data_IF_304748042274
#
_entry.id   IF_304748042274
#
_cell.length_a   1.000
_cell.length_b   1.000
_cell.length_c   1.000
_cell.angle_alpha   90.00
_cell.angle_beta   90.00
_cell.angle_gamma   90.00
#
_symmetry.space_group_name_H-M   'P 1'
#
loop_
_entity.id
_entity.type
_entity.pdbx_description
1 polymer ?
#
# COMPACT_ATOMS: atom_id res chain seq x y z
N UNK A 1 6.01 21.60 -7.43
CA UNK A 1 5.93 21.15 -8.84
C UNK A 1 5.65 19.53 -8.56
N UNK A 2 4.57 19.18 -9.32
CA UNK A 2 4.29 18.28 -8.95
C UNK A 2 4.97 16.99 -8.84
N UNK A 3 5.00 15.81 -7.92
CA UNK A 3 5.70 14.72 -8.40
C UNK A 3 4.94 13.52 -8.96
N UNK A 4 6.37 13.19 -10.22
CA UNK A 4 5.78 12.29 -11.39
C UNK A 4 5.99 10.78 -11.09
N UNK A 5 5.76 9.82 -11.74
CA UNK A 5 6.07 8.55 -11.80
C UNK A 5 6.01 8.27 -10.49
N UNK A 6 5.27 8.47 -9.51
CA UNK A 6 5.24 7.69 -8.18
C UNK A 6 4.78 6.15 -8.29
N UNK A 7 6.25 5.33 -7.19
CA UNK A 7 5.92 4.17 -7.46
C UNK A 7 6.14 3.93 -5.55
N UNK A 8 5.39 2.86 -5.11
CA UNK A 8 5.78 1.78 -4.03
C UNK A 8 6.57 0.73 -4.14
N UNK A 9 7.54 0.56 -3.66
CA UNK A 9 8.44 -0.43 -3.76
C UNK A 9 8.40 -1.22 -2.53
N UNK A 10 7.09 -2.36 -2.21
CA UNK A 10 7.44 -3.37 -0.65
C UNK A 10 8.64 -4.27 -0.93
N UNK A 11 9.47 -4.23 0.52
CA UNK A 11 10.46 -5.07 0.50
C UNK A 11 9.59 -6.30 0.90
N UNK A 12 10.42 -7.60 0.04
CA UNK A 12 9.59 -8.81 -0.27
C UNK A 12 9.19 -9.53 0.98
N UNK A 13 10.17 -9.35 2.35
CA UNK A 13 10.40 -10.00 3.64
C UNK A 13 9.38 -10.09 4.36
N UNK A 14 9.32 -8.55 4.30
CA UNK A 14 8.47 -7.32 5.15
C UNK A 14 7.01 -7.85 4.80
N UNK A 15 6.69 -6.98 3.33
CA UNK A 15 5.47 -8.01 2.62
C UNK A 15 5.03 -9.33 3.23
N UNK A 16 5.88 -10.36 2.96
CA UNK A 16 5.04 -11.78 3.39
C UNK A 16 5.18 -11.92 4.81
N UNK A 17 5.80 -11.01 5.31
CA UNK A 17 5.48 -11.11 6.74
C UNK A 17 3.96 -10.70 7.79
N UNK A 18 4.00 -9.60 6.80
CA UNK A 18 2.48 -9.20 6.70
C UNK A 18 1.19 -9.56 6.33
N UNK A 19 1.46 -10.76 5.13
CA UNK A 19 0.46 -11.56 4.92
C UNK A 19 -0.17 -12.86 5.78
N UNK A 20 -1.77 -12.19 6.22
CA UNK A 20 -2.52 -13.28 6.65
C UNK A 20 -2.98 -14.62 5.23
N UNK A 21 -3.78 -15.61 5.94
CA UNK A 21 -4.15 -16.50 5.85
C UNK A 21 -5.17 -16.24 4.51
N UNK A 22 -5.77 -15.05 4.54
CA UNK A 22 -6.90 -14.70 3.18
C UNK A 22 -5.87 -14.43 2.34
N UNK A 23 -4.38 -14.46 2.24
CA UNK A 23 -3.41 -14.00 1.37
C UNK A 23 -3.43 -14.69 0.14
N UNK A 24 -4.35 -15.48 -0.88
CA UNK A 24 -4.54 -16.38 -2.07
C UNK A 24 -4.03 -15.88 -3.37
N UNK A 25 -3.51 -16.29 -4.26
CA UNK A 25 -3.54 -15.84 -5.53
C UNK A 25 -4.08 -14.57 -6.09
N UNK A 26 -5.74 -14.84 -6.10
CA UNK A 26 -6.31 -13.56 -6.76
C UNK A 26 -6.30 -12.70 -5.47
N UNK A 27 -6.47 -12.32 -4.32
CA UNK A 27 -6.24 -11.33 -3.60
C UNK A 27 -5.00 -10.80 -3.41
N UNK A 28 -4.11 -11.55 -3.85
CA UNK A 28 -2.72 -10.53 -3.73
C UNK A 28 -2.93 -9.83 -5.12
N UNK A 29 -3.12 -10.45 -6.54
CA UNK A 29 -3.60 -9.81 -7.75
C UNK A 29 -4.39 -8.09 -7.42
N UNK A 30 -5.23 -8.67 -6.23
CA UNK A 30 -6.34 -7.27 -6.07
C UNK A 30 -5.61 -6.19 -5.68
N UNK A 31 -5.34 -7.21 -4.19
CA UNK A 31 -4.25 -5.96 -2.96
C UNK A 31 -3.20 -5.36 -2.98
N UNK A 32 -2.15 -6.18 -3.99
CA UNK A 32 -0.74 -5.61 -4.05
C UNK A 32 -0.89 -4.95 -5.75
N UNK A 33 -1.88 -4.55 -5.80
CA UNK A 33 -2.26 -3.52 -6.94
C UNK A 33 -1.25 -2.40 -6.67
N UNK A 34 -1.59 -1.91 -5.85
CA UNK A 34 -0.64 -0.85 -5.23
C UNK A 34 0.82 -0.81 -5.29
N UNK A 35 1.09 -1.32 -5.03
CA UNK A 35 2.69 -1.83 -5.17
C UNK A 35 3.33 -2.03 -6.84
N UNK A 36 2.05 -2.52 -7.77
CA UNK A 36 2.90 -2.91 -9.36
C UNK A 36 1.95 -1.09 -10.02
N UNK A 37 1.25 -0.51 -9.63
CA UNK A 37 1.23 0.73 -9.67
C UNK A 37 2.12 1.94 -10.10
N UNK A 38 2.22 3.02 -11.13
CA UNK A 38 2.76 3.81 -11.25
C UNK A 38 1.32 5.05 -10.95
N UNK A 39 1.79 5.96 -10.70
CA UNK A 39 0.99 7.23 -10.36
C UNK A 39 1.28 8.21 -11.07
N UNK A 40 0.86 9.01 -12.41
CA UNK A 40 1.88 9.23 -13.16
C UNK A 40 1.80 10.96 -13.02
N UNK A 41 0.99 11.71 -11.90
CA UNK A 41 0.81 13.26 -11.28
C UNK A 41 0.54 13.18 -10.24
N UNK A 42 0.80 13.45 -8.95
CA UNK A 42 0.28 13.95 -7.98
C UNK A 42 0.06 15.31 -7.74
N UNK A 43 -0.62 16.20 -7.78
CA UNK A 43 -0.51 17.56 -7.50
C UNK A 43 -0.36 17.42 -5.91
N UNK A 44 -0.10 18.95 -5.35
CA UNK A 44 0.18 19.04 -4.22
C UNK A 44 -0.80 18.93 -3.26
N UNK A 45 -1.63 18.29 -2.12
CA UNK A 45 -3.02 17.87 -1.30
C UNK A 45 -3.95 17.14 -2.05
N UNK A 46 -3.32 16.46 -3.46
CA UNK A 46 -4.33 15.51 -3.97
C UNK A 46 -4.13 14.02 -3.33
N UNK A 47 -4.79 13.44 -3.38
CA UNK A 47 -5.20 12.00 -2.93
C UNK A 47 -4.95 11.12 -4.19
N UNK A 48 -4.58 9.77 -3.74
CA UNK A 48 -5.23 8.87 -4.52
C UNK A 48 -5.42 7.62 -3.60
N UNK A 49 -6.46 6.66 -4.12
CA UNK A 49 -6.69 5.78 -3.02
C UNK A 49 -6.59 4.48 -4.09
N UNK A 50 -5.61 3.44 -3.31
CA UNK A 50 -5.80 2.13 -3.78
C UNK A 50 -6.67 1.04 -3.25
N UNK A 51 -7.16 0.45 -3.96
CA UNK A 51 -7.81 -1.31 -2.80
C UNK A 51 -6.52 -1.58 -2.08
N UNK A 52 -6.52 -2.00 -0.40
CA UNK A 52 -5.82 -1.96 0.25
C UNK A 52 -6.01 -3.28 0.87
N UNK A 53 -6.66 -4.28 0.45
CA UNK A 53 -7.27 -5.37 1.32
C UNK A 53 -7.70 -4.94 2.68
N UNK A 54 -7.61 -6.29 3.45
CA UNK A 54 -8.48 -6.40 4.73
C UNK A 54 -7.82 -6.67 6.15
N UNK A 55 -8.54 -6.36 7.09
CA UNK A 55 -7.94 -6.83 8.48
C UNK A 55 -9.24 -7.70 9.16
N UNK A 56 -8.75 -8.73 9.47
CA UNK A 56 -9.90 -9.35 10.48
C UNK A 56 -8.91 -9.41 11.66
N UNK A 57 -10.35 -10.17 12.70
CA UNK A 57 -10.14 -10.01 14.11
C UNK A 57 -9.18 -12.06 13.66
N UNK A 58 -8.32 -12.12 14.70
CA UNK A 58 -7.59 -13.29 14.84
C UNK A 58 -6.54 -13.68 13.43
N UNK A 59 -6.12 -12.29 12.85
CA UNK A 59 -5.20 -12.16 11.88
C UNK A 59 -5.91 -13.11 10.82
N UNK A 60 -7.25 -13.22 10.38
CA UNK A 60 -8.05 -14.20 9.41
C UNK A 60 -7.97 -13.01 7.95
N UNK A 61 -7.63 -12.36 7.74
CA UNK A 61 -7.54 -11.13 6.85
C UNK A 61 -6.69 -11.78 5.77
N UNK A 62 -6.75 -10.98 4.92
CA UNK A 62 -5.20 -10.53 3.72
C UNK A 62 -4.24 -9.99 4.46
N UNK A 63 -4.59 -9.22 5.26
CA UNK A 63 -3.07 -8.63 6.21
C UNK A 63 -3.31 -9.17 7.67
N UNK A 64 -2.36 -9.57 8.25
CA UNK A 64 -2.25 -9.19 9.72
C UNK A 64 -2.45 -8.26 10.40
N UNK A 65 -2.77 -8.66 11.72
CA UNK A 65 -3.35 -6.59 12.48
C UNK A 65 -2.21 -6.56 13.00
N UNK A 66 -2.12 -4.61 12.78
CA UNK A 66 -0.67 -4.00 13.32
C UNK A 66 0.76 -4.42 11.96
N UNK A 67 0.84 -5.24 11.10
CA UNK A 67 1.26 -5.70 10.67
C UNK A 67 2.14 -4.17 10.17
N UNK A 68 3.64 -4.36 9.82
CA UNK A 68 4.76 -3.59 9.61
C UNK A 68 5.03 -3.81 8.03
N UNK A 69 5.31 -3.22 7.11
CA UNK A 69 5.65 -3.49 5.33
C UNK A 69 6.80 -2.31 5.15
N UNK A 70 8.03 -2.81 5.52
CA UNK A 70 8.60 -1.70 4.89
C UNK A 70 8.75 -1.59 3.13
N UNK A 71 8.55 -0.16 3.13
CA UNK A 71 8.53 -0.10 1.58
C UNK A 71 10.05 1.34 1.22
N UNK A 72 10.19 1.61 0.17
CA UNK A 72 10.71 2.74 -0.79
C UNK A 72 9.86 3.31 -1.90
N UNK A 73 9.81 4.56 -1.43
CA UNK A 73 8.63 5.46 -1.98
C UNK A 73 9.95 6.08 -2.94
N UNK A 74 9.80 5.89 -4.36
CA UNK A 74 10.51 6.36 -5.35
C UNK A 74 8.80 7.60 -6.14
N UNK A 75 9.70 8.72 -6.80
CA UNK A 75 9.17 9.15 -7.59
C UNK A 75 10.20 10.52 -8.31
N UNK A 76 9.72 11.41 -9.33
CA UNK A 76 10.51 11.93 -10.14
C UNK A 76 10.21 13.51 -9.68
N UNK A 77 11.10 14.25 -9.66
CA UNK A 77 10.59 15.58 -8.83
C UNK A 77 11.44 16.26 -10.56
N UNK A 78 11.24 17.64 -10.09
CA UNK A 78 11.94 18.31 -10.88
C UNK A 78 13.32 18.59 -11.56
N UNK A 79 14.25 17.81 -10.86
CA UNK A 79 15.71 17.66 -11.60
C UNK A 79 16.52 16.70 -11.07
N UNK A 80 15.54 15.55 -10.18
CA UNK A 80 16.25 14.28 -9.58
C UNK A 80 14.97 13.73 -9.51
N UNK A 81 16.15 12.05 -9.37
CA UNK A 81 14.90 10.99 -8.82
C UNK A 81 15.23 10.84 -7.45
N UNK A 82 13.89 11.17 -6.62
CA UNK A 82 13.70 11.01 -5.65
C UNK A 82 13.35 9.46 -4.94
N UNK A 83 14.28 9.10 -3.74
CA UNK A 83 13.82 7.42 -2.88
C UNK A 83 13.65 8.03 -1.58
N UNK A 84 13.00 7.12 -1.18
CA UNK A 84 12.78 7.41 0.65
C UNK A 84 12.02 5.80 1.18
N UNK A 85 12.97 5.68 2.13
CA UNK A 85 12.60 4.57 3.04
C UNK A 85 11.57 4.53 4.18
N UNK A 86 10.46 4.04 4.21
CA UNK A 86 9.08 4.84 5.12
C UNK A 86 8.67 2.86 5.49
N UNK A 87 8.02 3.33 6.03
CA UNK A 87 7.15 1.70 7.37
C UNK A 87 5.29 2.32 7.00
N UNK A 88 4.97 1.07 6.11
CA UNK A 88 3.57 1.24 6.13
C UNK A 88 2.53 0.31 7.15
N UNK A 89 2.53 1.07 8.41
CA UNK A 89 1.65 0.12 9.60
C UNK A 89 0.25 -0.29 8.93
N UNK A 90 -0.09 -1.32 9.04
CA UNK A 90 -1.42 -1.97 8.99
C UNK A 90 -2.57 -1.76 10.05
N UNK A 91 -3.13 -0.64 10.32
CA UNK A 91 -3.60 -0.34 11.34
C UNK A 91 -5.48 -1.17 10.88
N UNK A 92 -5.98 -1.15 11.53
CA UNK A 92 -7.57 -1.70 11.83
C UNK A 92 -8.15 -0.55 12.67
N UNK A 93 -9.06 0.00 12.03
CA UNK A 93 -10.38 1.07 12.55
C UNK A 93 -11.68 0.31 12.74
N UNK A 94 -11.98 0.15 13.49
CA UNK A 94 -13.10 -0.66 14.02
C UNK A 94 -14.10 0.07 13.19
N UNK A 95 -14.10 1.40 12.63
CA UNK A 95 -15.06 2.02 11.40
C UNK A 95 -14.61 1.39 9.96
N UNK A 96 -13.98 0.60 9.64
CA UNK A 96 -14.14 0.14 8.17
C UNK A 96 -14.99 -1.18 7.85
N UNK A 97 -16.44 -0.91 8.22
CA UNK A 97 -17.50 -1.20 7.18
C UNK A 97 -17.57 -1.13 5.92
N UNK A 98 -17.33 -1.65 5.10
CA UNK A 98 -17.81 -1.69 3.96
C UNK A 98 -17.51 -0.76 2.88
N UNK A 99 -17.11 -1.36 1.50
CA UNK A 99 -17.31 -0.98 0.48
C UNK A 99 -17.94 0.62 0.19
N UNK A 100 -16.99 1.56 0.09
CA UNK A 100 -17.42 2.75 -0.96
C UNK A 100 -15.86 3.56 -1.00
N UNK A 101 -15.53 3.70 -2.22
CA UNK A 101 -14.46 4.94 -2.31
C UNK A 101 -14.92 5.67 -3.33
N UNK A 102 -15.35 6.89 -3.41
CA UNK A 102 -15.54 8.17 -4.21
C UNK A 102 -14.22 8.28 -4.12
#
# INVERSE_FOLDING_TARGET
MPAKNIRLIAEPTSLAAALGPDATEDNKKRWLACFNAVIPVLLNNDKTTCSFGTTQVGDTGFWKHQAVIDIEIVYEGRWQTHREKQQLRIADTDSFTGYQWE
#
